data_IF_120972002663
#
_entry.id   IF_120972002663
#
_cell.length_a   1.000
_cell.length_b   1.000
_cell.length_c   1.000
_cell.angle_alpha   90.00
_cell.angle_beta   90.00
_cell.angle_gamma   90.00
#
_symmetry.space_group_name_H-M   'P 1'
#
loop_
_entity.id
_entity.type
_entity.pdbx_description
1 polymer ?
#
# COMPACT_ATOMS: atom_id res chain seq x y z
N UNK A 1 20.69 -5.20 -16.87
CA UNK A 1 20.29 -6.65 -15.96
C UNK A 1 19.13 -6.37 -15.22
N UNK A 2 17.97 -6.97 -15.40
CA UNK A 2 16.90 -7.28 -14.68
C UNK A 2 16.60 -7.10 -13.15
N UNK A 3 16.58 -6.00 -12.75
CA UNK A 3 16.22 -6.30 -11.14
C UNK A 3 14.76 -6.95 -10.71
N UNK A 4 14.99 -8.17 -9.51
CA UNK A 4 13.64 -8.55 -9.03
C UNK A 4 13.37 -7.93 -7.72
N UNK A 5 11.96 -7.64 -7.72
CA UNK A 5 11.26 -6.57 -6.23
C UNK A 5 10.40 -7.31 -6.19
N UNK A 6 10.17 -7.37 -5.22
CA UNK A 6 9.02 -7.87 -4.03
C UNK A 6 7.88 -6.87 -3.54
N UNK A 7 6.41 -6.70 -4.08
CA UNK A 7 5.62 -5.97 -3.53
C UNK A 7 5.06 -6.55 -2.43
N UNK A 8 5.18 -5.96 -1.04
CA UNK A 8 4.21 -6.35 -0.06
C UNK A 8 2.57 -5.05 -0.19
N UNK A 9 1.51 -6.14 -0.03
CA UNK A 9 0.32 -4.81 0.10
C UNK A 9 -0.60 -5.46 1.34
N UNK A 10 -0.73 -4.86 2.18
CA UNK A 10 -1.42 -4.98 3.39
C UNK A 10 -2.79 -4.01 3.58
N UNK A 11 -3.70 -4.77 3.35
CA UNK A 11 -5.19 -3.85 3.57
C UNK A 11 -5.54 -4.16 4.70
N UNK A 12 -5.55 -3.14 5.26
CA UNK A 12 -6.08 -3.21 7.42
C UNK A 12 -7.39 -2.31 7.12
N UNK A 13 -7.87 -2.54 8.49
CA UNK A 13 -9.28 -1.99 8.22
C UNK A 13 -9.36 0.02 8.29
N UNK A 14 -7.91 0.34 8.60
CA UNK A 14 -8.05 2.00 9.07
C UNK A 14 -7.25 2.92 7.07
N UNK A 15 -6.10 1.33 6.71
CA UNK A 15 -5.60 2.18 5.60
C UNK A 15 -5.03 0.41 5.04
N UNK A 16 -4.53 0.85 3.29
CA UNK A 16 -4.03 0.37 3.08
C UNK A 16 -2.37 0.88 2.79
N UNK A 17 -1.46 -0.37 3.20
CA UNK A 17 0.10 -0.15 3.18
C UNK A 17 0.68 -1.03 1.92
N UNK A 18 1.47 -0.44 0.87
CA UNK A 18 2.20 -0.85 0.07
C UNK A 18 3.43 -0.60 0.86
N UNK A 19 4.52 -1.85 0.27
CA UNK A 19 5.97 -1.70 0.48
C UNK A 19 6.64 -2.40 -0.48
N UNK A 20 8.09 -2.21 -0.73
CA UNK A 20 8.59 -2.31 -2.25
C UNK A 20 9.97 -3.22 -1.30
N UNK A 21 10.34 -4.16 -1.28
CA UNK A 21 11.81 -4.95 -1.50
C UNK A 21 12.60 -5.49 -2.29
N UNK A 22 13.85 -5.17 -2.45
CA UNK A 22 14.97 -6.30 -3.47
C UNK A 22 14.44 -8.06 -2.97
N UNK A 23 15.52 -8.38 -3.63
CA UNK A 23 15.73 -10.04 -3.44
C UNK A 23 16.47 -10.32 -2.27
N UNK A 24 17.03 -9.62 -1.24
CA UNK A 24 17.39 -9.78 -0.35
C UNK A 24 16.98 -9.30 0.82
N UNK A 25 15.79 -9.03 0.98
CA UNK A 25 14.58 -8.53 1.97
C UNK A 25 15.29 -6.86 2.49
N UNK A 26 15.57 -5.95 1.28
CA UNK A 26 15.58 -4.53 1.93
C UNK A 26 15.11 -3.69 1.52
N UNK A 27 14.24 -3.59 2.94
CA UNK A 27 13.24 -2.42 2.40
C UNK A 27 13.69 -1.20 1.87
N UNK A 28 13.01 -0.74 0.44
CA UNK A 28 13.20 0.28 -0.70
C UNK A 28 12.80 1.40 -0.55
N UNK A 29 10.95 0.85 -0.67
CA UNK A 29 10.24 2.31 -0.62
C UNK A 29 8.85 1.34 0.50
N UNK A 30 8.12 2.31 1.31
CA UNK A 30 7.10 1.98 1.64
C UNK A 30 6.21 3.59 1.55
N UNK A 31 4.75 3.25 1.46
CA UNK A 31 3.52 3.95 1.51
C UNK A 31 2.34 3.47 2.17
N UNK A 32 1.18 4.43 2.76
CA UNK A 32 0.14 3.88 3.35
C UNK A 32 -0.75 5.28 3.30
N UNK A 33 -1.77 4.98 2.44
CA UNK A 33 -3.15 5.37 2.65
C UNK A 33 -4.32 5.44 3.29
N UNK A 34 -5.00 5.73 4.26
CA UNK A 34 -5.95 5.92 5.13
C UNK A 34 -7.37 5.66 4.44
N UNK A 35 -8.27 5.60 4.65
CA UNK A 35 -10.02 5.78 4.23
C UNK A 35 -10.84 5.21 5.56
N UNK A 36 -11.90 5.83 5.11
CA UNK A 36 -12.86 5.83 6.50
C UNK A 36 -13.72 4.23 6.70
N UNK A 37 -14.01 3.83 8.13
CA UNK A 37 -14.71 3.15 8.01
C UNK A 37 -16.40 3.85 8.97
N UNK A 38 -17.16 3.34 8.42
CA UNK A 38 -18.55 3.80 8.50
C UNK A 38 -19.32 3.58 9.59
N UNK A 39 -19.72 4.04 10.66
CA UNK A 39 -20.60 3.03 12.20
C UNK A 39 -21.63 3.90 11.74
N UNK A 40 -22.99 3.44 10.91
CA UNK A 40 -24.16 4.25 10.72
C UNK A 40 -24.99 3.55 12.01
N UNK A 41 -24.89 2.00 12.80
CA UNK A 41 -25.51 1.96 14.04
C UNK A 41 -24.69 1.29 15.04
N UNK A 42 -24.97 1.27 16.08
CA UNK A 42 -24.10 0.68 17.00
C UNK A 42 -24.01 -0.98 16.66
N UNK A 43 -22.59 -1.00 17.10
CA UNK A 43 -22.03 -2.67 16.67
C UNK A 43 -21.84 -2.41 15.26
N UNK A 44 -21.81 -1.66 14.33
CA UNK A 44 -21.68 -2.22 12.90
C UNK A 44 -20.70 -1.55 12.18
N UNK A 45 -19.66 -1.80 11.56
CA UNK A 45 -18.61 -1.13 10.73
C UNK A 45 -18.85 -1.45 9.40
N UNK A 46 -18.64 -0.50 8.63
CA UNK A 46 -18.97 -0.87 7.06
C UNK A 46 -17.41 0.38 6.21
N UNK A 47 -17.11 -0.83 5.21
CA UNK A 47 -16.59 -0.12 4.16
C UNK A 47 -16.72 0.14 2.75
N UNK A 48 -16.21 0.91 2.02
CA UNK A 48 -16.13 0.96 0.96
C UNK A 48 -15.06 0.14 0.00
N UNK A 49 -15.49 -1.26 -0.42
CA UNK A 49 -14.74 -1.83 -1.13
C UNK A 49 -13.10 -0.64 -1.97
N UNK A 50 -14.38 0.29 -3.10
CA UNK A 50 -13.83 1.05 -3.81
C UNK A 50 -12.53 1.98 -3.05
N UNK A 51 -12.58 2.63 -1.83
CA UNK A 51 -11.60 2.98 -1.14
C UNK A 51 -10.58 1.96 -0.98
N UNK A 52 -10.18 0.79 -0.64
CA UNK A 52 -9.96 -0.29 -0.78
C UNK A 52 -8.92 -0.07 -1.89
N UNK A 53 -9.44 -0.50 -3.26
CA UNK A 53 -8.90 -0.85 -4.57
C UNK A 53 -8.01 0.90 -4.53
N UNK A 54 -8.47 2.00 -4.16
CA UNK A 54 -8.22 3.92 -4.87
C UNK A 54 -6.83 3.61 -3.66
N UNK A 55 -6.85 3.56 -2.44
CA UNK A 55 -5.88 2.92 -1.56
C UNK A 55 -4.69 2.14 -2.11
N UNK A 56 -4.98 0.98 -2.71
CA UNK A 56 -3.71 0.10 -3.21
C UNK A 56 -3.25 0.95 -4.64
N UNK A 57 -3.92 1.60 -5.39
CA UNK A 57 -3.43 2.16 -6.78
C UNK A 57 -2.68 3.08 -6.20
N UNK A 58 -3.18 4.31 -5.45
CA UNK A 58 -2.17 5.33 -4.26
C UNK A 58 -0.97 4.80 -3.90
N UNK A 59 -1.66 3.98 -3.00
CA UNK A 59 0.22 3.75 -2.77
C UNK A 59 1.44 2.95 -3.70
N UNK A 60 0.60 1.85 -4.38
CA UNK A 60 1.73 1.61 -5.12
C UNK A 60 1.99 2.95 -6.03
N UNK A 61 1.47 3.75 -7.00
CA UNK A 61 1.76 4.67 -7.15
C UNK A 61 2.84 5.50 -6.30
N UNK A 62 2.91 5.91 -4.92
CA UNK A 62 3.96 6.32 -4.03
C UNK A 62 4.94 6.18 -4.24
N UNK A 63 5.30 4.02 -4.49
CA UNK A 63 6.63 3.21 -3.59
C UNK A 63 7.35 3.62 -4.85
N UNK A 64 6.52 3.71 -6.25
CA UNK A 64 7.46 3.92 -7.24
C UNK A 64 7.64 5.12 -8.24
N UNK A 65 7.15 6.14 -6.85
CA UNK A 65 7.27 7.81 -7.35
C UNK A 65 8.40 8.14 -7.49
N UNK A 66 9.58 7.52 -5.88
CA UNK A 66 10.80 8.07 -5.94
C UNK A 66 11.77 7.27 -6.75
N UNK A 67 12.43 7.28 -7.45
CA UNK A 67 13.49 5.81 -8.00
C UNK A 67 14.53 6.05 -7.40
N UNK A 68 14.68 6.15 -6.09
CA UNK A 68 15.68 5.38 -5.06
C UNK A 68 15.55 3.77 -5.11
N UNK A 69 14.51 3.52 -5.82
CA UNK A 69 14.46 1.86 -5.50
C UNK A 69 15.28 1.34 -7.04
N UNK A 70 15.73 2.30 -7.81
CA UNK A 70 16.93 2.28 -9.08
C UNK A 70 18.27 2.67 -8.77
N UNK A 71 18.42 3.28 -7.96
CA UNK A 71 19.76 3.70 -7.37
C UNK A 71 20.65 2.11 -7.24
N UNK A 72 21.81 2.30 -8.17
CA UNK A 72 22.56 1.10 -7.75
C UNK A 72 23.38 1.65 -7.32
#
# INVERSE_FOLDING_TARGET
MTKRLLVGIDVGTTSTKAVLFDQDGTLLAEAAQEYPTAYPYNGWAEQDPEDWWSATCATLTQIFADPQWDAA
#
